data_IF_884241441890
#
_entry.id   IF_884241441890
#
_cell.length_a   1.000
_cell.length_b   1.000
_cell.length_c   1.000
_cell.angle_alpha   90.00
_cell.angle_beta   90.00
_cell.angle_gamma   90.00
#
_symmetry.space_group_name_H-M   'P 1'
#
loop_
_entity.id
_entity.type
_entity.pdbx_description
1 polymer ?
#
# COMPACT_ATOMS: atom_id res chain seq x y z
N UNK A 1 -10.02 -12.36 8.63
CA UNK A 1 -9.12 -11.30 8.04
C UNK A 1 -9.66 -10.16 7.03
N UNK A 2 -8.99 -9.20 7.11
CA UNK A 2 -8.87 -8.00 5.98
C UNK A 2 -7.85 -8.56 4.44
N UNK A 3 -8.64 -8.68 3.83
CA UNK A 3 -8.19 -9.14 2.63
C UNK A 3 -7.49 -8.52 2.02
N UNK A 4 -5.97 -9.00 2.34
CA UNK A 4 -4.65 -9.28 1.12
C UNK A 4 -4.88 -7.86 -0.10
N UNK A 5 -5.93 -8.37 -0.76
CA UNK A 5 -6.29 -7.58 -1.92
C UNK A 5 -6.86 -6.22 -1.91
N UNK A 6 -7.22 -5.34 -0.75
CA UNK A 6 -7.50 -4.42 -0.54
C UNK A 6 -6.26 -3.61 -0.13
N UNK A 7 -5.15 -4.17 0.31
CA UNK A 7 -4.47 -3.95 0.86
C UNK A 7 -3.44 -3.27 -0.05
N UNK A 8 -3.48 -4.03 -1.29
CA UNK A 8 -2.31 -4.11 -2.78
C UNK A 8 -3.23 -3.34 -3.17
N UNK A 9 -4.85 -2.88 -3.27
CA UNK A 9 -5.39 -2.14 -4.26
C UNK A 9 -5.03 -0.65 -3.48
N UNK A 10 -5.26 -0.36 -2.26
CA UNK A 10 -4.43 1.28 -1.91
C UNK A 10 -3.64 1.72 -1.71
N UNK A 11 -2.30 0.47 -1.58
CA UNK A 11 -1.05 0.87 -2.37
C UNK A 11 -1.02 0.95 -3.85
N UNK A 12 -1.11 0.54 -4.51
CA UNK A 12 -1.20 0.44 -5.78
C UNK A 12 -2.18 2.02 -5.97
N UNK A 13 -3.26 2.93 -5.65
CA UNK A 13 -3.77 4.23 -5.66
C UNK A 13 -3.03 5.26 -4.61
N UNK A 14 -2.07 4.95 -4.35
CA UNK A 14 -1.29 5.77 -3.36
C UNK A 14 -0.25 5.86 -4.40
N UNK A 15 0.70 5.09 -4.89
CA UNK A 15 1.35 4.59 -5.58
C UNK A 15 1.34 5.41 -6.76
N UNK A 16 -0.05 5.51 -7.18
CA UNK A 16 -0.77 6.49 -8.78
C UNK A 16 -1.06 7.49 -8.07
N UNK A 17 -0.62 8.51 -7.14
CA UNK A 17 -1.07 9.25 -6.70
C UNK A 17 -2.56 9.55 -6.81
N UNK A 18 -3.22 8.85 -6.88
CA UNK A 18 -4.95 8.94 -6.64
C UNK A 18 -5.50 8.55 -5.40
N UNK A 19 -4.72 8.30 -4.15
CA UNK A 19 -5.38 8.23 -2.91
C UNK A 19 -4.13 8.76 -1.91
N UNK A 20 -4.48 9.02 -0.69
CA UNK A 20 -3.54 9.51 0.51
C UNK A 20 -3.60 8.37 1.13
N UNK A 21 -2.52 8.27 2.01
CA UNK A 21 -2.72 6.88 3.44
C UNK A 21 -4.01 7.17 4.72
N UNK A 22 -4.05 8.83 4.40
CA UNK A 22 -5.20 8.89 5.02
C UNK A 22 -7.08 8.43 4.76
N UNK A 23 -7.03 8.17 3.44
CA UNK A 23 -8.19 7.61 2.94
C UNK A 23 -8.35 5.98 2.72
N UNK A 24 -7.07 5.48 3.59
CA UNK A 24 -7.21 4.41 3.97
C UNK A 24 -7.82 3.92 5.26
N UNK A 25 -8.42 2.85 5.17
CA UNK A 25 -9.21 2.27 6.89
C UNK A 25 -7.94 2.10 7.94
N UNK A 26 -8.52 2.83 9.03
CA UNK A 26 -7.37 2.36 9.88
C UNK A 26 -6.80 1.15 10.19
N UNK A 27 -7.69 -0.11 9.67
CA UNK A 27 -7.10 -1.39 10.37
C UNK A 27 -6.60 -1.61 9.14
N UNK A 28 -6.68 -1.28 7.85
CA UNK A 28 -5.38 -1.51 6.78
C UNK A 28 -4.12 -0.62 6.65
N UNK A 29 -4.11 0.48 7.33
CA UNK A 29 -3.05 1.61 6.55
C UNK A 29 -1.98 1.11 7.17
N UNK A 30 -1.68 0.10 8.74
CA UNK A 30 -0.59 -0.44 8.52
C UNK A 30 0.43 -1.34 7.84
N UNK A 31 -0.71 -2.14 7.30
CA UNK A 31 -0.43 -3.11 5.97
C UNK A 31 0.17 -2.37 5.00
N UNK A 32 -0.83 -1.08 4.56
CA UNK A 32 -0.32 -0.51 3.33
C UNK A 32 1.20 0.41 3.22
N UNK A 33 1.38 1.01 4.60
CA UNK A 33 2.75 1.59 4.88
C UNK A 33 4.04 0.48 4.55
N UNK A 34 3.64 -0.72 5.21
CA UNK A 34 4.30 -1.82 5.04
C UNK A 34 4.76 -2.04 3.20
N UNK A 35 3.81 -2.12 2.63
CA UNK A 35 3.74 -2.91 1.54
C UNK A 35 4.90 -1.48 0.42
N UNK A 36 4.23 -0.11 1.20
CA UNK A 36 4.94 0.98 0.25
C UNK A 36 6.12 1.51 0.51
N UNK A 37 7.13 1.08 1.94
CA UNK A 37 8.07 1.01 2.34
C UNK A 37 8.95 -0.06 1.79
N UNK A 38 8.87 -1.28 1.49
CA UNK A 38 9.39 -2.28 1.17
C UNK A 38 9.36 -2.45 -0.41
N UNK A 39 7.88 -1.81 -0.83
CA UNK A 39 8.40 -1.25 -2.41
C UNK A 39 9.46 -0.14 -3.15
N UNK A 40 9.91 0.18 -1.77
CA UNK A 40 11.02 1.74 -1.97
C UNK A 40 11.95 1.04 -2.48
N UNK A 41 12.64 -0.05 -1.76
CA UNK A 41 13.29 -0.91 -1.84
C UNK A 41 13.44 -1.73 -2.50
N UNK A 42 12.46 -2.01 -3.77
CA UNK A 42 12.54 -3.22 -4.67
C UNK A 42 12.87 -2.83 -6.00
N UNK A 43 13.99 -1.51 -6.01
CA UNK A 43 14.64 -1.70 -7.70
C UNK A 43 15.55 -2.81 -7.57
N UNK A 44 15.06 -4.14 -7.43
CA UNK A 44 15.81 -4.92 -8.09
C UNK A 44 14.79 -5.99 -8.66
N UNK A 45 14.93 -5.71 -9.84
CA UNK A 45 15.83 -6.05 -10.81
C UNK A 45 14.87 -7.53 -11.20
N UNK A 46 13.88 -7.22 -12.41
CA UNK A 46 13.57 -8.31 -13.41
C UNK A 46 14.29 -9.14 -13.73
#
# INVERSE_FOLDING_TARGET
MASNYMVKVYADLIRKGKKTIEEVPDPLQAAVREILENSKNGAEGL
#
